data_IF_983288215815
#
_entry.id   IF_983288215815
#
_cell.length_a   1.000
_cell.length_b   1.000
_cell.length_c   1.000
_cell.angle_alpha   90.00
_cell.angle_beta   90.00
_cell.angle_gamma   90.00
#
_symmetry.space_group_name_H-M   'P 1'
#
loop_
_entity.id
_entity.type
_entity.pdbx_description
1 polymer ?
#
# COMPACT_ATOMS: atom_id res chain seq x y z
N UNK A 1 1.35 -1.00 -28.03
CA UNK A 1 2.08 0.10 -27.54
C UNK A 1 2.27 0.05 -26.65
N UNK A 2 3.47 0.87 -25.92
CA UNK A 2 4.20 1.49 -24.62
C UNK A 2 2.91 2.05 -24.15
N UNK A 3 2.40 1.47 -22.65
CA UNK A 3 1.69 2.53 -22.41
C UNK A 3 2.60 3.59 -21.24
N UNK A 4 2.89 4.76 -21.68
CA UNK A 4 3.24 5.63 -21.33
C UNK A 4 3.23 5.97 -19.49
N UNK A 5 4.46 5.44 -18.62
CA UNK A 5 4.11 5.36 -17.50
C UNK A 5 3.93 6.86 -16.85
N UNK A 6 2.96 7.60 -16.03
CA UNK A 6 2.87 8.51 -15.48
C UNK A 6 3.01 8.98 -14.05
N UNK A 7 3.50 9.71 -13.41
CA UNK A 7 3.20 10.50 -12.17
C UNK A 7 1.38 10.14 -11.77
N UNK A 8 0.93 9.73 -10.48
CA UNK A 8 -0.46 9.68 -10.66
C UNK A 8 -0.43 10.61 -9.01
N UNK A 9 -0.23 11.71 -9.01
CA UNK A 9 -0.79 12.76 -7.82
C UNK A 9 -2.26 12.49 -7.18
N UNK A 10 -2.53 12.43 -6.51
CA UNK A 10 -3.86 12.69 -5.55
C UNK A 10 -4.33 10.74 -5.44
N UNK A 11 -3.36 10.22 -6.17
CA UNK A 11 -3.89 8.74 -5.79
C UNK A 11 -4.31 8.44 -4.19
N UNK A 12 -5.32 7.64 -3.38
CA UNK A 12 -4.89 6.86 -2.49
C UNK A 12 -4.57 5.48 -2.71
N UNK A 13 -3.27 5.42 -1.77
CA UNK A 13 -3.01 4.18 -1.18
C UNK A 13 -3.90 4.10 0.71
N UNK A 14 -3.91 2.58 0.15
CA UNK A 14 -4.47 2.02 1.83
C UNK A 14 -3.09 1.25 2.60
N UNK A 15 -3.32 1.35 3.73
CA UNK A 15 -2.64 0.09 4.49
C UNK A 15 -3.16 -0.40 5.60
N UNK A 16 -3.15 -1.28 5.81
CA UNK A 16 -3.46 -2.38 6.60
C UNK A 16 -2.25 -3.02 7.54
N UNK A 17 -2.42 -3.26 8.96
CA UNK A 17 -1.58 -4.04 9.62
C UNK A 17 -2.38 -4.96 10.00
N UNK A 18 -1.38 -6.10 10.56
CA UNK A 18 -2.51 -6.74 11.83
C UNK A 18 -1.27 -6.59 12.49
N UNK A 19 -1.96 -7.28 13.91
CA UNK A 19 -0.53 -7.62 15.40
C UNK A 19 -1.29 -8.72 15.49
N UNK A 20 -0.46 -9.39 16.70
CA UNK A 20 -0.67 -10.28 17.31
C UNK A 20 -0.42 -10.54 18.86
N UNK A 21 -1.70 -10.79 19.25
CA UNK A 21 -1.32 -10.91 21.02
C UNK A 21 -0.89 -12.01 21.21
N UNK A 22 -0.59 -11.80 23.17
CA UNK A 22 0.05 -12.75 23.44
C UNK A 22 0.02 -14.34 23.48
N UNK A 23 -1.53 -14.28 22.92
CA UNK A 23 -1.79 -15.76 22.93
C UNK A 23 -1.76 -16.32 21.46
N UNK A 24 -1.90 -15.54 20.50
CA UNK A 24 -1.31 -15.34 19.29
C UNK A 24 -2.67 -14.96 18.50
N UNK A 25 -3.60 -14.62 18.90
CA UNK A 25 -4.67 -14.16 18.10
C UNK A 25 -4.41 -13.20 17.43
N UNK A 26 -4.86 -13.14 16.23
CA UNK A 26 -4.75 -12.07 15.04
C UNK A 26 -5.96 -10.57 15.54
N UNK A 27 -5.22 -9.74 15.36
CA UNK A 27 -6.15 -8.15 15.63
C UNK A 27 -5.47 -7.57 14.08
N UNK A 28 -6.46 -6.44 13.57
CA UNK A 28 -6.37 -5.59 12.54
C UNK A 28 -6.05 -4.52 13.16
N UNK A 29 -5.08 -3.77 13.07
CA UNK A 29 -4.73 -2.13 13.51
C UNK A 29 -5.54 -1.35 12.92
N UNK A 30 -5.84 0.05 13.17
CA UNK A 30 -6.60 1.01 12.62
C UNK A 30 -5.62 1.40 11.22
N UNK A 31 -6.85 1.27 10.00
CA UNK A 31 -6.58 1.79 8.38
C UNK A 31 -5.66 2.55 8.37
N UNK A 32 -4.24 3.11 8.21
CA UNK A 32 -4.33 4.42 7.53
C UNK A 32 -4.55 4.83 5.51
N UNK A 33 -4.98 5.39 5.65
CA UNK A 33 -4.99 5.93 4.08
C UNK A 33 -4.36 7.35 3.89
N UNK A 34 -3.51 7.36 2.74
CA UNK A 34 -2.76 8.05 2.20
C UNK A 34 -2.65 8.88 0.18
N UNK A 35 -2.66 10.16 0.29
CA UNK A 35 -2.58 10.46 -0.72
C UNK A 35 -1.04 10.76 -1.61
N UNK A 36 -0.78 10.18 -3.00
CA UNK A 36 0.06 10.48 -3.67
C UNK A 36 0.38 11.90 -3.32
N UNK A 37 1.70 12.36 -3.45
CA UNK A 37 2.10 13.53 -4.28
C UNK A 37 2.51 13.72 -5.18
N UNK A 38 2.87 15.29 -5.53
CA UNK A 38 3.18 15.76 -6.85
C UNK A 38 4.28 14.96 -7.51
N UNK A 39 4.52 13.96 -7.01
CA UNK A 39 5.95 12.72 -7.56
C UNK A 39 5.27 11.94 -7.31
N UNK A 40 3.95 11.52 -7.38
CA UNK A 40 3.14 10.34 -7.01
C UNK A 40 3.72 9.11 -5.95
N UNK A 41 4.48 9.97 -4.76
CA UNK A 41 4.81 9.26 -3.16
C UNK A 41 3.87 9.26 -2.76
N UNK A 42 3.42 7.99 -1.69
CA UNK A 42 2.93 8.07 -0.68
C UNK A 42 3.84 7.45 0.84
N UNK A 43 3.32 8.58 1.17
CA UNK A 43 3.84 7.98 2.82
C UNK A 43 3.46 8.29 4.23
N UNK A 44 2.71 7.08 4.91
CA UNK A 44 2.20 7.04 6.30
C UNK A 44 3.14 6.47 7.08
N UNK A 45 2.80 6.86 8.31
CA UNK A 45 3.61 6.50 9.76
C UNK A 45 2.61 5.38 10.48
N UNK A 46 3.22 4.87 10.80
CA UNK A 46 2.59 4.06 11.90
C UNK A 46 2.98 4.28 13.06
N UNK A 47 2.23 4.74 14.18
CA UNK A 47 2.81 5.24 15.57
C UNK A 47 2.90 4.02 16.49
N UNK A 48 3.96 3.45 17.05
CA UNK A 48 3.68 2.21 18.37
C UNK A 48 2.69 2.80 19.31
N UNK A 49 2.36 3.81 18.94
CA UNK A 49 1.18 3.72 20.00
C UNK A 49 -0.21 3.21 19.89
N UNK A 50 -0.06 2.75 18.68
CA UNK A 50 -1.59 2.07 17.95
C UNK A 50 -1.10 0.53 18.17
N UNK A 51 -0.07 0.45 18.95
CA UNK A 51 0.19 -1.46 19.29
C UNK A 51 -0.40 -1.01 20.91
N UNK A 52 -0.72 -1.68 21.43
CA UNK A 52 -1.69 -1.24 22.74
C UNK A 52 -0.55 -2.54 23.55
N UNK A 53 -0.31 -2.74 25.26
CA UNK A 53 0.50 -3.46 25.43
C UNK A 53 -0.24 -4.86 24.94
N UNK A 54 1.30 -5.54 24.72
CA UNK A 54 1.04 -7.27 24.38
C UNK A 54 0.62 -7.42 22.66
N UNK A 55 0.53 -6.36 22.48
CA UNK A 55 0.13 -6.82 20.66
C UNK A 55 1.63 -6.48 20.04
N UNK A 56 1.79 -7.90 19.22
CA UNK A 56 2.82 -7.69 18.49
C UNK A 56 2.89 -7.17 16.94
N UNK A 57 3.27 -6.01 16.44
CA UNK A 57 3.20 -6.03 15.37
C UNK A 57 3.59 -7.11 13.84
N UNK A 58 2.70 -7.69 13.47
CA UNK A 58 2.78 -9.40 12.42
C UNK A 58 3.33 -8.65 11.18
N UNK A 59 2.32 -8.24 10.15
CA UNK A 59 2.53 -7.83 8.87
C UNK A 59 1.83 -6.46 8.47
N UNK A 60 2.25 -5.59 7.76
CA UNK A 60 1.52 -4.94 6.78
C UNK A 60 1.47 -4.63 5.65
N UNK A 61 0.56 -4.33 4.45
CA UNK A 61 -0.39 -4.84 3.19
C UNK A 61 -0.57 -3.13 3.13
N UNK A 62 0.03 -2.83 1.89
CA UNK A 62 0.06 -1.50 1.02
C UNK A 62 -1.17 -2.21 0.00
N UNK A 63 -2.06 -1.43 -0.34
CA UNK A 63 -2.97 -1.59 -1.46
C UNK A 63 -3.39 0.16 -2.19
N UNK A 64 -3.93 -0.15 -3.90
CA UNK A 64 -4.47 0.91 -3.97
C UNK A 64 -6.19 1.05 -3.62
N UNK A 65 -6.33 2.22 -3.51
CA UNK A 65 -7.79 2.56 -2.83
C UNK A 65 -8.31 2.98 -3.98
N UNK A 66 -7.43 4.35 -4.49
CA UNK A 66 -8.66 5.05 -5.74
C UNK A 66 -7.70 6.11 -6.23
N UNK A 67 -8.44 6.46 -7.34
CA UNK A 67 -7.55 7.11 -8.83
C UNK A 67 -8.22 8.83 -8.21
N UNK A 68 -7.40 9.97 -8.57
CA UNK A 68 -8.02 11.15 -9.10
C UNK A 68 -9.05 11.09 -10.49
N UNK A 69 -8.55 10.16 -11.53
CA UNK A 69 -8.24 10.26 -12.88
C UNK A 69 -9.88 9.52 -13.31
N UNK A 70 -10.69 10.17 -13.98
CA UNK A 70 -12.15 9.44 -14.12
C UNK A 70 -11.43 8.31 -15.46
N UNK A 71 -10.64 8.38 -16.30
CA UNK A 71 -10.30 7.61 -17.37
C UNK A 71 -9.08 6.54 -16.93
N UNK A 72 -8.04 7.15 -16.26
CA UNK A 72 -6.87 6.02 -15.06
C UNK A 72 -7.68 5.45 -13.87
N UNK A 73 -8.42 4.92 -13.87
CA UNK A 73 -9.12 4.36 -12.71
C UNK A 73 -9.15 2.80 -12.32
N UNK A 74 -9.00 2.08 -13.13
CA UNK A 74 -8.87 0.68 -13.06
C UNK A 74 -7.72 -0.01 -12.43
N UNK A 75 -7.72 0.08 -10.98
CA UNK A 75 -6.58 -0.99 -10.60
C UNK A 75 -5.88 -1.90 -11.09
N UNK A 76 -4.52 -2.53 -11.03
CA UNK A 76 -4.08 -3.32 -11.39
C UNK A 76 -3.30 -4.07 -10.05
N UNK A 77 -3.32 -5.45 -10.53
CA UNK A 77 -2.68 -6.62 -9.42
C UNK A 77 -1.15 -6.55 -9.56
N UNK A 78 -0.39 -5.58 -10.72
CA UNK A 78 0.88 -4.96 -10.92
C UNK A 78 1.52 -5.01 -9.41
N UNK A 79 2.56 -5.62 -8.79
CA UNK A 79 2.74 -5.63 -7.65
C UNK A 79 2.45 -5.38 -6.36
N UNK A 80 1.35 -6.39 -7.04
CA UNK A 80 0.46 -6.49 -5.42
C UNK A 80 -0.42 -5.45 -5.09
N UNK A 81 -0.84 -4.64 -6.24
CA UNK A 81 -1.46 -3.49 -5.56
C UNK A 81 -3.55 -3.72 -5.77
N UNK A 82 -4.00 -4.84 -5.51
CA UNK A 82 -5.03 -5.22 -5.58
C UNK A 82 -5.11 -6.30 -4.17
N UNK A 83 -4.26 -7.29 -4.32
CA UNK A 83 -3.72 -8.78 -3.30
C UNK A 83 -3.16 -8.18 -2.03
N UNK A 84 -2.16 -7.06 -1.79
CA UNK A 84 -1.99 -6.76 -1.10
C UNK A 84 -0.23 -6.72 -1.54
N UNK A 85 0.87 -5.43 -1.22
CA UNK A 85 2.08 -5.96 -1.30
C UNK A 85 2.24 -5.49 0.16
N UNK A 86 3.39 -6.81 0.93
CA UNK A 86 3.64 -6.45 2.18
C UNK A 86 4.97 -5.65 2.29
N UNK A 87 4.80 -5.02 3.38
CA UNK A 87 5.91 -4.29 3.73
C UNK A 87 7.11 -5.13 4.28
N UNK A 88 7.85 -5.75 3.25
CA UNK A 88 9.05 -6.54 4.93
C UNK A 88 10.33 -5.63 4.47
N UNK A 89 10.75 -4.89 3.87
CA UNK A 89 12.33 -4.47 3.26
C UNK A 89 11.87 -3.13 3.60
N UNK A 90 12.96 -3.33 4.39
CA UNK A 90 13.03 -1.44 5.72
C UNK A 90 14.69 -0.92 5.39
N UNK A 91 14.99 0.28 5.46
CA UNK A 91 16.18 1.03 5.58
C UNK A 91 15.70 1.29 6.84
N UNK A 92 16.74 1.96 7.67
CA UNK A 92 17.16 2.47 9.14
C UNK A 92 17.30 3.82 8.90
N UNK A 93 16.29 4.61 9.44
CA UNK A 93 16.92 6.14 9.41
C UNK A 93 17.17 6.64 10.73
N UNK A 94 18.38 6.80 11.08
CA UNK A 94 18.84 6.77 12.71
C UNK A 94 18.66 8.27 12.82
N UNK A 95 18.44 9.42 12.43
CA UNK A 95 18.61 10.63 12.62
C UNK A 95 16.78 10.78 12.69
N UNK A 96 15.88 10.17 12.46
CA UNK A 96 14.68 10.06 12.69
C UNK A 96 14.00 8.69 13.47
N UNK A 97 14.81 8.24 13.67
CA UNK A 97 14.70 6.86 14.74
C UNK A 97 13.88 5.97 14.37
N UNK A 98 13.54 6.07 12.91
CA UNK A 98 12.23 5.22 12.34
C UNK A 98 13.24 3.89 11.25
N UNK A 99 12.27 3.17 11.24
CA UNK A 99 12.03 1.83 9.98
C UNK A 99 11.36 2.62 8.79
N UNK A 100 11.84 2.54 7.59
CA UNK A 100 11.05 2.92 6.36
C UNK A 100 11.00 1.72 5.57
N UNK A 101 9.82 0.99 5.51
CA UNK A 101 9.43 0.68 4.45
C UNK A 101 9.38 0.73 3.06
N UNK A 102 9.27 0.46 2.20
CA UNK A 102 9.46 0.64 1.17
C UNK A 102 8.89 -0.53 -0.13
N UNK A 103 8.11 -0.04 -0.92
CA UNK A 103 7.42 -0.97 -1.96
C UNK A 103 7.45 -0.82 -2.95
N UNK A 104 7.33 -1.61 -4.69
CA UNK A 104 7.27 -1.57 -5.83
C UNK A 104 6.10 -0.20 -5.84
N UNK A 105 6.14 0.21 -6.99
CA UNK A 105 4.91 1.31 -7.70
C UNK A 105 3.92 0.46 -7.88
N UNK A 106 2.64 1.16 -7.90
CA UNK A 106 1.45 0.78 -7.81
C UNK A 106 0.41 1.63 -8.85
N UNK A 107 -0.19 0.45 -9.70
CA UNK A 107 -0.61 1.36 -11.01
C UNK A 107 -1.82 1.43 -11.44
N UNK A 108 -2.19 1.99 -12.07
CA UNK A 108 -4.14 2.04 -12.73
C UNK A 108 -3.91 2.06 -13.82
N UNK A 109 -4.86 1.79 -15.03
CA UNK A 109 -5.24 1.55 -16.47
C UNK A 109 -6.05 2.16 -16.54
N UNK A 110 -6.30 2.53 -18.01
CA UNK A 110 -7.82 3.16 -18.71
C UNK A 110 -8.88 2.03 -18.55
N UNK A 111 -8.16 0.75 -19.07
CA UNK A 111 -9.00 -0.24 -19.59
C UNK A 111 -9.20 -0.86 -18.38
N UNK A 112 -9.98 -2.32 -18.16
CA UNK A 112 -9.81 -3.33 -17.68
C UNK A 112 -9.12 -4.31 -18.58
N UNK A 113 -8.37 -5.04 -17.66
CA UNK A 113 -7.51 -5.99 -19.14
C UNK A 113 -8.42 -6.96 -19.52
N UNK A 114 -8.55 -7.24 -20.82
CA UNK A 114 -9.33 -8.08 -21.33
C UNK A 114 -8.90 -9.76 -20.86
N UNK A 115 -9.84 -10.28 -20.15
CA UNK A 115 -9.59 -11.91 -20.10
C UNK A 115 -9.63 -12.42 -21.26
N UNK A 116 -8.56 -12.98 -21.73
CA UNK A 116 -8.57 -13.83 -22.90
C UNK A 116 -9.69 -14.56 -22.92
N UNK A 117 -10.29 -15.11 -23.49
CA UNK A 117 -11.47 -15.49 -23.87
C UNK A 117 -10.63 -16.86 -24.57
N UNK A 118 -10.87 -17.40 -24.04
CA UNK A 118 -10.06 -18.73 -24.61
C UNK A 118 -11.49 -19.20 -24.78
N UNK A 119 -11.06 -19.95 -26.69
CA UNK A 119 -11.87 -21.17 -27.35
C UNK A 119 -11.20 -22.14 -27.42
#
# INVERSE_FOLDING_TARGET
>A
MLSDKHLLPGAVAKIICTAVDVLGYETRLPVSTCKTDAKGYYFSTLDHSLLEDGLKLRECKAFIESSPLEYCKVPTDVNKGITGALLSTYRILNDRKMKLYSINPFFYTTEPKSVPSGY
#
